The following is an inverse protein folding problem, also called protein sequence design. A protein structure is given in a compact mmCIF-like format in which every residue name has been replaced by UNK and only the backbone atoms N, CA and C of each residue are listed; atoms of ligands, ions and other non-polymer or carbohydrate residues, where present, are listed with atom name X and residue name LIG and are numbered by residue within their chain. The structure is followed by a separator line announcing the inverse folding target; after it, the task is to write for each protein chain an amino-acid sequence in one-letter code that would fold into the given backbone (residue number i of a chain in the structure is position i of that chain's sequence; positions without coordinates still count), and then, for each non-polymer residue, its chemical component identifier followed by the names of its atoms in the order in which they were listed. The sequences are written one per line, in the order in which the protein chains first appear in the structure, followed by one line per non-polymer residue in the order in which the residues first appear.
data_IF_171102526759
#
_entry.id   IF_171102526759
#
_cell.length_a   1.000
_cell.length_b   1.000
_cell.length_c   1.000
_cell.angle_alpha   90.00
_cell.angle_beta   90.00
_cell.angle_gamma   90.00
#
_symmetry.space_group_name_H-M   'P 1'
#
loop_
_entity.id
_entity.type
_entity.pdbx_description
1 polymer ?
#
# COMPACT_ATOMS: atom_id res chain seq x y z
N UNK A 1 -33.81 33.72 22.31
CA UNK A 1 -33.40 33.62 23.45
C UNK A 1 -34.04 32.59 24.30
N UNK A 2 -33.07 31.61 24.46
CA UNK A 2 -31.62 31.88 25.57
C UNK A 2 -30.59 31.23 25.72
N UNK A 3 -29.76 31.80 25.88
CA UNK A 3 -28.13 31.80 26.52
C UNK A 3 -27.89 30.93 27.27
N UNK A 4 -26.95 29.47 27.70
CA UNK A 4 -26.11 29.66 28.55
C UNK A 4 -25.09 28.68 27.90
N UNK A 5 -23.76 29.51 27.99
CA UNK A 5 -22.70 29.16 27.86
C UNK A 5 -21.85 28.33 29.74
N UNK A 6 -20.68 28.05 29.52
CA UNK A 6 -20.26 27.61 29.21
C UNK A 6 -19.04 26.18 29.91
N UNK A 7 -18.28 24.82 29.95
CA UNK A 7 -16.93 25.08 30.38
C UNK A 7 -16.02 24.47 29.67
N UNK A 8 -14.68 24.85 29.78
CA UNK A 8 -13.57 24.59 29.01
C UNK A 8 -12.62 23.15 29.89
N UNK A 9 -12.20 22.44 29.47
CA UNK A 9 -11.32 21.94 30.03
C UNK A 9 -11.25 20.36 30.94
N UNK A 10 -11.51 18.97 29.62
CA UNK A 10 -11.17 18.01 29.50
C UNK A 10 -10.39 17.58 28.66
N UNK A 11 -9.20 17.81 28.32
CA UNK A 11 -8.45 17.64 27.59
C UNK A 11 -7.68 16.18 27.97
N UNK A 12 -8.68 14.71 27.66
CA UNK A 12 -8.13 13.65 27.45
C UNK A 12 -8.63 12.68 26.59
N UNK A 13 -8.91 13.06 25.37
CA UNK A 13 -9.91 11.85 24.37
C UNK A 13 -8.77 11.77 23.47
N UNK A 14 -8.03 10.10 23.63
CA UNK A 14 -7.02 9.65 22.76
C UNK A 14 -8.04 9.35 21.57
N UNK A 15 -8.06 10.37 20.60
CA UNK A 15 -8.91 10.18 19.56
C UNK A 15 -8.02 8.92 18.57
N UNK A 16 -8.69 7.68 18.45
CA UNK A 16 -8.19 6.78 17.99
C UNK A 16 -9.00 7.22 16.66
N UNK A 17 -8.28 7.49 15.49
CA UNK A 17 -8.59 8.29 14.24
C UNK A 17 -9.13 7.30 13.33
N UNK A 18 -9.79 6.98 13.14
CA UNK A 18 -10.12 5.75 12.08
C UNK A 18 -9.25 6.14 10.72
N UNK A 19 -8.03 6.18 10.45
CA UNK A 19 -7.22 6.67 9.72
C UNK A 19 -7.12 5.41 8.23
N UNK A 20 -7.55 4.55 8.29
CA UNK A 20 -7.48 3.75 7.03
C UNK A 20 -8.74 3.99 6.41
N UNK A 21 -8.52 5.17 5.08
CA UNK A 21 -9.69 5.43 3.89
C UNK A 21 -9.40 4.31 2.72
N UNK A 22 -9.96 3.66 2.25
CA UNK A 22 -10.10 2.54 1.40
C UNK A 22 -10.97 3.00 0.69
N UNK A 23 -10.72 3.21 -0.58
CA UNK A 23 -11.50 3.82 -1.68
C UNK A 23 -11.41 3.35 -3.19
N UNK A 24 -12.47 2.82 -3.58
CA UNK A 24 -12.81 2.04 -4.85
C UNK A 24 -13.68 2.91 -5.80
N UNK A 25 -12.91 3.51 -6.92
CA UNK A 25 -14.22 4.18 -7.52
C UNK A 25 -13.45 3.97 -8.85
N UNK A 26 -14.47 3.79 -9.78
CA UNK A 26 -14.47 3.36 -11.22
C UNK A 26 -13.73 5.09 -11.74
N UNK A 27 -12.82 4.65 -12.77
CA UNK A 27 -12.17 6.23 -13.74
C UNK A 27 -12.34 5.63 -15.14
N UNK A 28 -11.54 6.68 -15.83
CA UNK A 28 -11.92 6.88 -17.46
C UNK A 28 -10.71 6.90 -17.42
N UNK A 29 -9.80 5.94 -18.82
CA UNK A 29 -8.30 6.63 -19.05
C UNK A 29 -8.49 6.58 -20.18
N UNK A 30 -8.06 7.41 -20.99
CA UNK A 30 -7.96 7.92 -22.45
C UNK A 30 -7.12 6.69 -23.14
N UNK A 31 -6.80 6.07 -22.85
CA UNK A 31 -6.03 4.78 -23.74
C UNK A 31 -6.89 3.47 -23.64
N UNK A 32 -7.09 3.08 -22.25
CA UNK A 32 -7.67 1.91 -21.88
C UNK A 32 -8.94 1.56 -21.48
N UNK A 33 -9.71 2.98 -21.60
CA UNK A 33 -11.05 2.79 -21.36
C UNK A 33 -11.78 3.25 -19.88
N UNK A 34 -12.54 2.31 -19.08
CA UNK A 34 -13.06 1.91 -18.01
C UNK A 34 -12.13 0.97 -17.36
N UNK A 35 -11.45 2.00 -16.25
CA UNK A 35 -10.20 1.57 -15.12
C UNK A 35 -11.27 1.54 -13.81
N UNK A 36 -10.59 0.87 -13.20
CA UNK A 36 -10.63 0.99 -11.27
C UNK A 36 -9.41 1.57 -10.53
N UNK A 37 -9.93 2.26 -9.92
CA UNK A 37 -8.88 3.13 -8.81
C UNK A 37 -9.29 2.56 -7.68
N UNK A 38 -8.05 2.28 -6.85
CA UNK A 38 -7.94 2.00 -5.53
C UNK A 38 -6.74 2.83 -4.90
N UNK A 39 -7.45 3.65 -4.12
CA UNK A 39 -6.54 4.28 -3.05
C UNK A 39 -6.85 3.73 -1.49
N UNK A 40 -5.52 3.57 -0.89
CA UNK A 40 -5.83 3.24 0.48
C UNK A 40 -4.56 4.07 1.42
N UNK A 41 -4.86 4.35 2.50
CA UNK A 41 -3.30 5.10 3.34
C UNK A 41 -3.57 4.40 4.48
N UNK A 42 -2.46 4.02 5.22
CA UNK A 42 -2.09 3.80 6.46
C UNK A 42 -0.52 4.28 7.19
N UNK A 43 -1.11 4.65 8.18
CA UNK A 43 -0.56 5.64 9.02
C UNK A 43 0.80 4.39 9.84
N UNK A 44 2.02 4.60 10.23
CA UNK A 44 3.09 3.53 10.57
C UNK A 44 3.34 4.73 12.10
N UNK A 45 3.21 4.25 13.54
CA UNK A 45 3.72 5.17 14.04
C UNK A 45 5.25 4.83 14.23
N UNK A 46 6.36 4.96 12.87
CA UNK A 46 7.43 4.96 13.33
C UNK A 46 8.05 6.00 11.72
N UNK A 47 9.20 6.77 12.68
CA UNK A 47 10.01 7.06 11.06
C UNK A 47 10.17 6.92 10.00
N UNK A 48 10.23 7.42 8.83
CA UNK A 48 9.99 7.15 7.52
C UNK A 48 11.23 6.38 7.00
N UNK A 49 12.37 7.07 8.19
CA UNK A 49 13.95 6.28 7.30
C UNK A 49 14.06 4.59 8.10
N UNK A 50 13.35 4.69 9.07
CA UNK A 50 13.39 2.91 9.75
C UNK A 50 12.42 2.05 9.02
N UNK A 51 11.54 2.54 8.29
CA UNK A 51 10.44 2.22 7.75
C UNK A 51 10.74 1.63 5.77
N UNK A 52 11.19 2.45 5.48
CA UNK A 52 11.41 2.68 4.26
C UNK A 52 12.37 1.28 3.69
N UNK A 53 13.29 1.60 4.35
CA UNK A 53 14.62 0.24 3.86
C UNK A 53 13.94 -1.30 3.52
N UNK A 54 12.38 -1.37 4.39
CA UNK A 54 12.04 -2.57 4.51
C UNK A 54 10.94 -2.44 3.13
N UNK A 55 10.22 -1.34 3.15
CA UNK A 55 9.10 -1.49 1.43
C UNK A 55 10.59 -1.40 0.15
N UNK A 56 11.66 -0.72 0.26
CA UNK A 56 12.72 -0.61 -0.54
C UNK A 56 13.30 -2.24 -1.02
N UNK A 57 13.04 -3.32 -0.04
CA UNK A 57 13.65 -4.49 -0.68
C UNK A 57 12.77 -4.91 -1.21
N UNK A 58 12.49 -5.55 -2.51
CA UNK A 58 11.86 -6.63 -3.25
C UNK A 58 11.49 -7.56 -2.61
N UNK A 59 12.20 -8.60 -1.95
CA UNK A 59 11.62 -9.90 -1.57
C UNK A 59 10.91 -9.70 0.13
N UNK A 60 10.51 -8.46 0.21
CA UNK A 60 10.04 -8.41 1.45
C UNK A 60 8.59 -8.51 1.44
N UNK A 61 7.77 -8.23 -0.15
CA UNK A 61 6.68 -8.31 -1.02
C UNK A 61 6.15 -9.53 -0.66
N UNK A 62 6.75 -10.32 -0.49
CA UNK A 62 6.32 -12.20 -0.12
C UNK A 62 5.75 -12.12 1.53
N UNK A 63 6.53 -11.03 2.05
CA UNK A 63 5.64 -11.21 3.59
C UNK A 63 5.07 -10.15 4.00
N UNK A 64 4.71 -9.48 2.60
CA UNK A 64 3.58 -8.16 2.99
C UNK A 64 2.39 -8.99 2.27
N UNK A 65 2.63 -9.38 1.36
CA UNK A 65 1.16 -10.53 0.43
C UNK A 65 0.56 -11.42 1.64
N UNK A 66 -0.52 -11.41 2.05
CA UNK A 66 -1.61 -12.79 2.41
C UNK A 66 -0.43 -13.94 1.33
N UNK A 67 -0.43 -14.94 2.31
CA UNK A 67 0.18 -16.16 2.23
C UNK A 67 -0.38 -17.22 1.73
N UNK A 68 -1.70 -17.26 0.87
CA UNK A 68 -2.52 -18.14 0.14
C UNK A 68 -2.66 -17.75 -1.20
N UNK A 69 -1.73 -16.35 -1.54
CA UNK A 69 -1.06 -15.69 -3.02
C UNK A 69 -0.07 -16.75 -3.13
N UNK A 70 0.69 -17.14 -2.48
CA UNK A 70 1.51 -17.90 -2.92
C UNK A 70 3.20 -16.82 -3.78
N UNK A 71 3.04 -15.91 -3.23
CA UNK A 71 4.01 -14.78 -4.11
C UNK A 71 5.29 -15.22 -3.78
N UNK A 72 5.91 -15.21 -4.93
CA UNK A 72 7.51 -15.47 -5.16
C UNK A 72 8.56 -14.42 -6.16
N UNK A 73 9.38 -13.82 -5.07
CA UNK A 73 10.13 -13.09 -6.44
C UNK A 73 11.20 -14.08 -6.84
N UNK A 74 11.00 -13.71 -7.74
CA UNK A 74 12.06 -14.96 -9.16
C UNK A 74 13.53 -13.68 -9.34
N UNK A 75 13.59 -12.40 -9.40
CA UNK A 75 14.48 -11.86 -10.10
C UNK A 75 15.71 -12.49 -8.57
N UNK A 76 17.01 -12.83 -8.88
CA UNK A 76 17.67 -12.90 -8.30
C UNK A 76 18.42 -11.85 -7.49
N UNK A 77 19.03 -12.02 -6.34
CA UNK A 77 19.77 -11.00 -5.43
C UNK A 77 21.01 -10.62 -5.60
N UNK A 78 21.65 -9.50 -5.72
CA UNK A 78 20.38 -7.85 -5.36
C UNK A 78 19.70 -7.30 -6.48
N UNK A 79 18.64 -6.79 -5.75
CA UNK A 79 17.67 -6.05 -6.99
C UNK A 79 18.00 -4.61 -5.73
N UNK A 80 18.33 -3.99 -6.83
CA UNK A 80 18.88 -2.39 -6.81
C UNK A 80 17.41 -1.84 -7.26
N UNK A 81 16.73 -1.04 -6.13
CA UNK A 81 15.40 -0.05 -6.53
C UNK A 81 15.76 1.26 -7.11
N UNK A 82 15.84 1.01 -8.22
CA UNK A 82 15.89 2.15 -9.38
C UNK A 82 15.06 2.36 -10.51
N UNK A 83 14.83 3.32 -10.70
CA UNK A 83 14.33 3.74 -12.15
C UNK A 83 15.03 2.39 -13.51
N UNK A 84 14.09 1.61 -14.41
CA UNK A 84 14.47 0.50 -15.10
C UNK A 84 14.67 -0.61 -14.58
N UNK A 85 14.75 -0.66 -12.75
CA UNK A 85 14.70 -1.79 -12.35
C UNK A 85 13.68 -3.46 -12.82
N UNK A 86 13.82 -3.90 -13.56
CA UNK A 86 12.95 -5.19 -13.89
C UNK A 86 12.78 -6.08 -12.66
N UNK A 87 11.75 -6.70 -12.25
CA UNK A 87 11.53 -7.37 -11.28
C UNK A 87 10.39 -8.48 -11.48
N UNK A 88 10.66 -9.70 -11.70
CA UNK A 88 10.02 -11.18 -12.07
C UNK A 88 9.15 -11.69 -10.88
N UNK A 89 7.92 -11.90 -10.81
CA UNK A 89 7.20 -12.93 -9.74
C UNK A 89 6.82 -13.85 -10.30
N UNK A 90 5.86 -14.91 -9.23
CA UNK A 90 4.95 -15.71 -9.79
C UNK A 90 3.92 -15.66 -8.55
N UNK A 91 2.75 -15.84 -8.72
CA UNK A 91 2.18 -15.91 -7.34
C UNK A 91 0.51 -16.72 -7.77
N UNK A 92 -0.44 -16.76 -7.08
CA UNK A 92 -1.43 -17.87 -7.07
C UNK A 92 -2.89 -16.99 -7.50
N UNK A 93 -3.46 -16.73 -7.66
CA UNK A 93 -5.13 -16.09 -8.03
C UNK A 93 -6.02 -17.38 -7.96
N UNK A 94 -7.18 -17.77 -7.37
CA UNK A 94 -7.98 -18.47 -6.95
C UNK A 94 -7.13 -19.59 -7.44
N UNK A 95 -6.00 -19.84 -7.00
CA UNK A 95 -5.32 -21.22 -6.85
C UNK A 95 -4.86 -21.39 -8.13
N UNK A 96 -4.60 -20.58 -9.27
CA UNK A 96 -4.03 -20.37 -10.63
C UNK A 96 -2.79 -19.73 -10.50
N UNK A 97 -2.01 -20.52 -11.02
CA UNK A 97 0.00 -19.93 -11.49
C UNK A 97 -0.23 -18.60 -12.11
N UNK A 98 -0.01 -17.24 -11.82
CA UNK A 98 0.31 -16.00 -12.60
C UNK A 98 1.63 -15.94 -12.20
N UNK A 99 2.81 -15.30 -13.80
CA UNK A 99 4.05 -14.57 -13.79
C UNK A 99 3.70 -13.36 -14.19
N UNK A 100 4.22 -12.51 -13.49
CA UNK A 100 4.35 -10.84 -13.50
C UNK A 100 5.58 -10.32 -13.53
N UNK A 101 5.96 -9.25 -14.49
CA UNK A 101 6.90 -8.84 -14.68
C UNK A 101 6.70 -6.80 -14.67
N UNK A 102 6.81 -6.63 -13.51
CA UNK A 102 7.10 -5.09 -13.74
C UNK A 102 8.90 -4.21 -13.93
N UNK A 103 8.23 -3.31 -14.19
CA UNK A 103 9.45 -2.35 -14.63
C UNK A 103 9.21 -1.06 -13.28
N UNK A 104 10.36 -0.88 -13.11
CA UNK A 104 10.28 0.20 -11.95
C UNK A 104 10.36 1.81 -12.58
N UNK A 105 9.28 2.75 -12.71
CA UNK A 105 9.62 3.86 -13.41
C UNK A 105 9.99 5.31 -12.34
N UNK A 106 10.32 6.32 -12.97
CA UNK A 106 10.42 7.47 -12.01
C UNK A 106 9.17 7.80 -11.43
#
# INVERSE_FOLDING_TARGET
MTTLSINADEQTRTQTSSLNDITVTPAQDPTLGRIWQLRAVQVLPQPRESVFPFFANAHNLEKLTPSFLKFQVLTPKPIEMKSGAEIRYQLKVRGIPIKWKTSILD
#
